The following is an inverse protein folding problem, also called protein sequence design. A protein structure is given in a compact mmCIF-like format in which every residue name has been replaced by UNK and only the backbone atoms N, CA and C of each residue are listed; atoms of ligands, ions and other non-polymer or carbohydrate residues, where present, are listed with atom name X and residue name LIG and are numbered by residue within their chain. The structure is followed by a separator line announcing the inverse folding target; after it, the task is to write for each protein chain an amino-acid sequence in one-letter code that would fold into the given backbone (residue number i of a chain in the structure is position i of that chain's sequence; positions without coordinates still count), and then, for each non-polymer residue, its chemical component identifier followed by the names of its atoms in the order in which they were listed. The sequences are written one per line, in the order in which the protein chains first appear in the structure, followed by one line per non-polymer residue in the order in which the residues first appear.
data_IF_620238728193
#
_entry.id   IF_620238728193
#
_cell.length_a   1.000
_cell.length_b   1.000
_cell.length_c   1.000
_cell.angle_alpha   90.00
_cell.angle_beta   90.00
_cell.angle_gamma   90.00
#
_symmetry.space_group_name_H-M   'P 1'
#
loop_
_entity.id
_entity.type
_entity.pdbx_description
1 polymer ?
#
# COMPACT_ATOMS: atom_id res chain seq x y z
N UNK A 1 26.53 -1.69 -39.27
CA UNK A 1 25.29 -0.78 -39.22
C UNK A 1 24.44 -0.83 -40.60
N UNK A 2 22.55 -0.40 -40.57
CA UNK A 2 22.13 -0.07 -41.52
C UNK A 2 21.94 1.36 -41.55
N UNK A 3 22.36 2.08 -40.49
CA UNK A 3 22.01 4.18 -40.77
C UNK A 3 23.61 4.28 -41.08
N UNK A 4 23.06 5.47 -41.77
CA UNK A 4 24.39 6.14 -42.26
C UNK A 4 24.57 7.64 -40.77
N UNK A 5 25.51 7.81 -39.72
CA UNK A 5 25.57 8.91 -39.30
C UNK A 5 25.06 10.03 -40.30
N UNK A 6 25.60 10.15 -41.07
CA UNK A 6 25.62 11.63 -41.87
C UNK A 6 23.80 12.02 -41.80
N UNK A 7 23.13 10.65 -41.89
CA UNK A 7 21.47 11.27 -42.56
C UNK A 7 21.42 11.76 -40.94
N UNK A 8 21.78 11.71 -39.95
CA UNK A 8 21.30 12.27 -38.38
C UNK A 8 21.94 13.68 -38.14
N UNK A 9 20.80 14.31 -37.19
CA UNK A 9 21.27 15.67 -36.85
C UNK A 9 21.80 15.51 -35.31
N UNK A 10 22.20 15.44 -34.69
CA UNK A 10 22.80 15.48 -33.29
C UNK A 10 22.97 16.62 -32.49
N UNK A 11 22.22 16.97 -31.15
CA UNK A 11 22.78 18.06 -30.83
C UNK A 11 23.09 17.94 -29.44
N UNK A 12 23.97 18.14 -28.32
CA UNK A 12 23.82 18.29 -27.06
C UNK A 12 24.19 19.53 -26.40
N UNK A 13 22.67 20.06 -25.84
CA UNK A 13 22.74 21.38 -24.92
C UNK A 13 23.36 21.37 -23.90
N UNK A 14 23.77 22.22 -22.93
CA UNK A 14 24.32 21.87 -21.76
C UNK A 14 23.53 22.56 -20.78
N UNK A 15 22.09 22.27 -20.85
CA UNK A 15 21.16 22.73 -20.00
C UNK A 15 19.67 21.96 -20.15
N UNK A 16 18.73 21.79 -19.02
CA UNK A 16 17.71 21.18 -19.39
C UNK A 16 16.74 22.23 -19.84
N UNK A 17 16.65 23.55 -19.37
CA UNK A 17 16.54 24.64 -20.26
C UNK A 17 16.62 24.65 -21.80
N UNK A 18 18.22 24.54 -22.32
CA UNK A 18 17.88 24.80 -23.47
C UNK A 18 17.45 23.54 -24.01
N UNK A 19 16.65 22.49 -23.81
CA UNK A 19 16.42 21.37 -24.34
C UNK A 19 14.60 21.43 -24.44
N UNK A 20 14.34 21.93 -23.34
CA UNK A 20 13.21 22.20 -23.14
C UNK A 20 12.85 23.09 -24.22
N UNK A 21 13.79 24.75 -24.46
CA UNK A 21 13.10 25.61 -25.47
C UNK A 21 13.18 24.75 -27.04
N UNK A 22 14.17 24.21 -27.34
CA UNK A 22 14.33 23.41 -28.26
C UNK A 22 13.03 22.60 -29.18
N UNK A 23 12.87 21.67 -27.73
CA UNK A 23 11.43 20.76 -28.30
C UNK A 23 10.14 21.79 -28.00
N UNK A 24 9.88 22.69 -27.44
CA UNK A 24 9.22 23.77 -27.97
C UNK A 24 9.36 24.52 -28.86
N UNK A 25 10.24 25.61 -29.81
CA UNK A 25 10.44 25.83 -31.01
C UNK A 25 9.73 24.49 -31.94
N UNK A 26 10.07 23.26 -32.46
CA UNK A 26 9.92 22.49 -33.19
C UNK A 26 9.49 21.36 -32.19
N UNK A 27 7.79 21.17 -32.33
CA UNK A 27 6.83 19.82 -31.13
C UNK A 27 7.41 18.93 -32.12
N UNK A 28 7.69 17.64 -31.47
CA UNK A 28 8.02 16.19 -31.99
C UNK A 28 8.83 15.83 -32.97
N UNK A 29 9.81 17.21 -33.59
CA UNK A 29 10.98 16.97 -34.44
C UNK A 29 11.94 15.85 -34.20
N UNK A 30 12.21 16.42 -32.78
CA UNK A 30 13.78 16.45 -31.77
C UNK A 30 13.30 14.99 -31.12
N UNK A 31 13.88 13.82 -31.50
CA UNK A 31 14.09 12.85 -30.63
C UNK A 31 15.06 12.90 -29.20
N UNK A 32 14.62 13.12 -28.25
CA UNK A 32 15.42 13.10 -26.53
C UNK A 32 16.40 11.02 -26.59
N UNK A 33 17.74 11.51 -26.38
CA UNK A 33 18.37 10.71 -26.35
C UNK A 33 18.93 11.01 -25.13
N UNK A 34 19.09 9.97 -24.02
CA UNK A 34 19.18 9.66 -22.55
C UNK A 34 20.71 8.46 -22.89
N UNK A 35 21.02 7.56 -22.02
CA UNK A 35 21.77 6.23 -22.41
C UNK A 35 22.15 5.79 -23.54
N UNK A 36 20.81 5.67 -24.21
CA UNK A 36 21.05 5.14 -25.87
C UNK A 36 20.58 3.76 -25.96
N UNK A 37 20.48 2.99 -24.84
CA UNK A 37 20.58 1.59 -24.63
C UNK A 37 19.37 1.01 -25.34
N UNK A 38 18.10 1.84 -25.71
CA UNK A 38 16.86 1.19 -27.26
C UNK A 38 17.34 2.02 -28.18
N UNK A 39 17.51 3.77 -28.20
CA UNK A 39 17.51 4.11 -29.57
C UNK A 39 18.56 3.41 -29.82
N UNK A 40 20.04 3.25 -29.50
CA UNK A 40 21.41 3.00 -30.24
C UNK A 40 20.67 1.06 -31.36
N UNK A 41 20.27 0.58 -30.61
CA UNK A 41 19.68 -0.69 -31.01
C UNK A 41 18.73 -0.50 -32.32
N UNK A 42 17.75 0.79 -31.61
CA UNK A 42 16.59 0.76 -33.49
C UNK A 42 17.33 1.48 -34.53
N UNK A 43 18.73 2.25 -34.01
CA UNK A 43 19.76 2.82 -35.01
C UNK A 43 20.32 1.82 -36.07
N UNK A 44 21.14 0.70 -35.03
CA UNK A 44 22.01 -0.55 -35.68
C UNK A 44 21.17 -1.43 -36.86
N UNK A 45 19.93 -1.58 -36.57
CA UNK A 45 18.51 -1.85 -36.85
C UNK A 45 18.29 -1.13 -38.16
N UNK A 46 18.29 -0.05 -38.46
CA UNK A 46 18.15 1.28 -39.54
C UNK A 46 16.49 1.81 -39.33
N UNK A 47 16.06 1.22 -38.23
CA UNK A 47 14.39 1.72 -37.57
C UNK A 47 14.14 2.60 -36.72
N UNK A 48 15.05 3.44 -36.62
CA UNK A 48 15.41 4.67 -36.10
C UNK A 48 14.10 5.91 -37.14
N UNK A 49 13.48 6.37 -36.26
CA UNK A 49 12.54 7.06 -36.89
C UNK A 49 12.66 8.38 -37.10
N UNK A 50 13.12 9.01 -36.20
CA UNK A 50 13.70 10.16 -36.10
C UNK A 50 15.46 10.95 -36.83
N UNK A 51 15.20 11.70 -37.25
CA UNK A 51 16.68 12.04 -38.05
C UNK A 51 17.16 13.29 -37.23
N UNK A 52 16.46 13.86 -36.13
CA UNK A 52 16.71 14.84 -35.21
C UNK A 52 17.07 13.98 -33.85
N UNK A 53 18.21 13.94 -33.50
CA UNK A 53 18.46 13.67 -31.92
C UNK A 53 18.67 14.55 -30.99
N UNK A 54 18.59 14.77 -29.55
CA UNK A 54 18.81 16.09 -28.84
C UNK A 54 19.68 14.79 -27.34
N UNK A 55 20.39 15.01 -27.02
CA UNK A 55 21.25 14.38 -25.61
C UNK A 55 20.26 15.28 -24.70
N UNK A 56 20.12 14.22 -23.61
CA UNK A 56 19.64 15.00 -22.63
C UNK A 56 20.42 13.90 -21.57
N UNK A 57 21.69 13.48 -21.63
CA UNK A 57 22.39 12.59 -21.31
C UNK A 57 23.76 13.72 -20.39
N UNK A 58 23.93 13.55 -19.20
CA UNK A 58 25.07 14.42 -18.64
C UNK A 58 24.26 16.27 -18.46
N UNK A 59 22.67 15.85 -18.16
CA UNK A 59 22.18 17.17 -17.57
C UNK A 59 21.56 16.55 -16.45
N UNK A 60 22.62 17.63 -15.62
CA UNK A 60 22.76 17.74 -14.07
C UNK A 60 21.38 17.66 -13.43
N UNK A 61 20.02 18.09 -13.35
CA UNK A 61 19.14 18.41 -12.94
C UNK A 61 18.05 17.11 -13.40
N UNK A 62 18.83 16.40 -14.15
CA UNK A 62 18.36 15.00 -14.42
C UNK A 62 18.46 13.92 -13.87
N UNK A 63 20.23 14.34 -13.30
CA UNK A 63 20.41 13.08 -12.60
C UNK A 63 20.90 12.97 -11.17
N UNK A 64 19.70 13.49 -10.39
CA UNK A 64 20.17 13.86 -8.74
C UNK A 64 18.75 13.19 -8.27
N UNK A 65 18.97 12.27 -7.21
CA UNK A 65 18.13 11.67 -6.14
C UNK A 65 18.04 12.69 -4.64
N UNK A 66 16.85 13.67 -4.25
CA UNK A 66 16.62 14.46 -3.11
C UNK A 66 15.69 13.48 -2.96
N UNK A 67 16.23 13.77 -1.34
CA UNK A 67 15.18 12.77 -0.02
C UNK A 67 14.43 13.62 1.00
N UNK A 68 13.12 13.92 1.04
CA UNK A 68 12.55 14.40 1.92
C UNK A 68 11.99 13.56 3.08
N UNK A 69 11.27 14.57 4.07
CA UNK A 69 10.80 13.44 5.08
C UNK A 69 9.37 12.51 4.48
N UNK A 70 8.84 13.25 3.56
CA UNK A 70 7.69 12.64 2.94
C UNK A 70 7.75 11.81 1.38
N UNK A 71 8.88 12.33 0.91
CA UNK A 71 8.93 11.41 -0.74
C UNK A 71 10.11 11.79 -1.28
N UNK A 72 10.74 10.69 -1.94
CA UNK A 72 12.29 10.63 -2.96
C UNK A 72 11.42 11.19 -4.26
N UNK A 73 12.57 12.39 -4.60
CA UNK A 73 12.39 12.41 -6.35
C UNK A 73 13.70 12.34 -6.84
N UNK A 74 13.35 11.13 -7.70
CA UNK A 74 14.40 10.41 -8.72
C UNK A 74 14.41 11.31 -9.97
N UNK A 75 15.42 12.30 -9.75
CA UNK A 75 15.92 12.85 -11.76
C UNK A 75 15.48 11.64 -12.94
N UNK A 76 15.31 11.55 -13.97
CA UNK A 76 14.87 10.79 -14.67
C UNK A 76 15.90 10.59 -15.48
N UNK A 77 17.56 11.04 -15.27
CA UNK A 77 18.29 10.97 -15.91
C UNK A 77 18.74 9.73 -15.44
N UNK A 78 18.89 9.50 -13.75
CA UNK A 78 18.94 8.59 -13.11
C UNK A 78 19.25 7.19 -13.90
N UNK A 79 20.46 6.60 -13.36
CA UNK A 79 20.74 5.21 -14.06
C UNK A 79 19.92 4.26 -12.94
N UNK A 80 20.02 3.05 -13.77
CA UNK A 80 19.32 1.73 -13.17
C UNK A 80 21.13 1.56 -11.68
N UNK A 81 22.24 1.85 -12.46
CA UNK A 81 23.22 1.57 -11.10
C UNK A 81 22.97 2.23 -10.31
N UNK A 82 22.61 3.61 -10.41
CA UNK A 82 22.44 4.94 -9.46
C UNK A 82 21.55 4.52 -8.51
N UNK A 83 19.87 3.53 -9.07
CA UNK A 83 19.36 3.67 -8.40
C UNK A 83 19.71 2.19 -7.30
N UNK A 84 20.40 1.60 -7.58
CA UNK A 84 20.77 0.19 -6.79
C UNK A 84 21.77 0.52 -5.87
N UNK A 85 22.45 1.54 -6.13
CA UNK A 85 23.92 2.30 -5.02
C UNK A 85 23.53 3.23 -3.90
N UNK A 86 21.50 3.96 -4.17
CA UNK A 86 21.31 4.86 -3.53
C UNK A 86 20.70 3.90 -1.75
N UNK A 87 21.26 4.28 -0.67
CA UNK A 87 20.63 3.84 0.44
C UNK A 87 19.30 3.77 0.69
N UNK A 88 18.87 4.90 0.13
CA UNK A 88 17.00 4.93 0.67
C UNK A 88 16.74 4.14 -0.27
N UNK A 89 16.90 4.02 -1.69
CA UNK A 89 16.09 3.12 -2.89
C UNK A 89 16.43 2.24 -1.98
N UNK A 90 17.54 1.64 -1.63
CA UNK A 90 17.73 0.05 -1.38
C UNK A 90 16.63 -0.53 -0.37
N UNK A 91 16.83 0.54 0.93
CA UNK A 91 15.47 0.16 2.15
C UNK A 91 14.48 0.21 2.00
N UNK A 92 13.96 1.34 1.45
CA UNK A 92 12.28 2.03 1.26
C UNK A 92 12.12 1.56 0.36
N UNK A 93 12.46 1.38 -1.22
CA UNK A 93 11.88 1.13 -2.23
C UNK A 93 12.48 -0.13 -3.09
N UNK A 94 12.69 -1.28 -2.30
CA UNK A 94 13.68 -2.37 -2.57
C UNK A 94 12.85 -2.97 -3.57
N UNK A 95 11.86 -2.87 -4.05
CA UNK A 95 10.92 -3.33 -5.41
C UNK A 95 11.26 -2.55 -6.83
N UNK A 96 12.08 -1.32 -6.52
CA UNK A 96 12.94 -0.59 -7.62
C UNK A 96 14.23 -1.07 -7.46
N UNK A 97 14.83 -1.01 -6.46
CA UNK A 97 16.14 -1.33 -6.61
C UNK A 97 16.50 -2.97 -6.95
N UNK A 98 15.13 -3.73 -6.42
CA UNK A 98 15.81 -5.08 -7.27
C UNK A 98 15.43 -5.26 -8.78
N UNK A 99 14.66 -4.77 -9.14
CA UNK A 99 13.89 -4.76 -10.65
C UNK A 99 15.29 -3.74 -11.52
N UNK A 100 16.01 -2.73 -10.65
CA UNK A 100 16.86 -2.16 -11.54
C UNK A 100 18.31 -3.29 -11.75
N UNK A 101 18.51 -4.14 -10.73
CA UNK A 101 19.16 -5.03 -10.91
C UNK A 101 18.92 -6.25 -11.90
N UNK A 102 18.20 -6.01 -12.06
CA UNK A 102 17.20 -7.40 -13.23
C UNK A 102 17.36 -6.88 -14.73
N UNK A 103 17.30 -5.70 -14.70
CA UNK A 103 17.28 -4.59 -16.14
C UNK A 103 18.66 -4.86 -16.79
N UNK A 104 18.46 -5.65 -17.79
CA UNK A 104 19.72 -6.15 -18.80
C UNK A 104 20.69 -6.45 -18.07
N UNK A 105 22.39 -6.45 -18.44
CA UNK A 105 23.15 -6.33 -18.41
C UNK A 105 23.78 -5.53 -17.19
N UNK A 106 25.13 -5.15 -16.85
CA UNK A 106 25.90 -4.27 -16.24
C UNK A 106 25.96 -3.10 -16.99
N UNK A 107 26.17 -3.45 -18.22
CA UNK A 107 26.77 -2.03 -19.27
C UNK A 107 25.54 -1.52 -19.25
N UNK A 108 24.06 -2.01 -19.37
CA UNK A 108 23.02 -1.68 -19.66
C UNK A 108 22.39 -0.42 -18.44
N UNK A 109 22.68 -1.46 -17.25
CA UNK A 109 22.51 -0.66 -15.82
C UNK A 109 23.31 0.76 -15.92
N UNK A 110 24.63 0.88 -16.44
CA UNK A 110 25.25 1.87 -16.02
C UNK A 110 24.88 2.78 -17.25
N UNK A 111 24.02 2.63 -18.07
CA UNK A 111 23.64 3.80 -19.51
C UNK A 111 22.30 3.83 -19.20
N UNK A 112 21.49 2.80 -19.43
CA UNK A 112 19.86 3.00 -19.21
C UNK A 112 19.18 3.67 -18.22
N UNK A 113 18.49 4.56 -18.36
CA UNK A 113 17.55 5.86 -17.07
C UNK A 113 16.39 5.27 -16.81
N UNK A 114 15.68 5.35 -15.76
CA UNK A 114 14.75 5.20 -14.98
C UNK A 114 13.34 5.88 -16.26
N UNK A 115 13.87 7.29 -16.28
CA UNK A 115 13.07 8.29 -17.39
C UNK A 115 12.97 7.40 -18.74
N UNK A 116 14.20 7.33 -19.32
CA UNK A 116 14.44 6.43 -20.84
C UNK A 116 13.61 5.34 -20.66
N UNK A 117 13.22 4.23 -19.53
CA UNK A 117 12.73 3.31 -19.66
C UNK A 117 11.01 3.11 -19.42
N UNK A 118 10.54 4.65 -18.47
CA UNK A 118 9.43 4.45 -18.73
C UNK A 118 8.40 5.53 -20.18
N UNK A 119 9.55 5.98 -21.08
CA UNK A 119 9.19 6.75 -21.91
C UNK A 119 9.14 5.34 -23.27
N UNK A 120 9.83 4.32 -23.11
CA UNK A 120 10.14 3.61 -23.97
C UNK A 120 8.62 2.54 -23.79
N UNK A 121 7.97 2.20 -22.83
CA UNK A 121 6.65 2.26 -22.69
C UNK A 121 6.38 0.59 -23.47
N UNK A 122 7.99 0.15 -23.12
CA UNK A 122 7.17 -1.56 -22.76
C UNK A 122 6.91 -2.09 -21.76
N UNK A 123 5.50 -2.91 -22.19
CA UNK A 123 5.33 -4.09 -21.49
C UNK A 123 5.77 -4.95 -20.62
N UNK A 124 6.78 -5.00 -20.77
CA UNK A 124 8.03 -6.14 -20.38
C UNK A 124 8.70 -5.42 -19.17
N UNK A 125 9.08 -4.21 -19.17
CA UNK A 125 9.99 -3.47 -18.30
C UNK A 125 9.85 -3.44 -16.98
N UNK A 126 10.75 -4.32 -16.55
CA UNK A 126 11.18 -4.85 -14.87
C UNK A 126 10.65 -3.86 -14.00
N UNK A 127 11.17 -2.44 -14.43
CA UNK A 127 10.67 -1.62 -13.21
C UNK A 127 9.46 -0.80 -13.01
N UNK A 128 8.48 -0.90 -14.05
CA UNK A 128 7.40 -0.15 -14.42
C UNK A 128 6.03 -0.53 -13.15
N UNK A 129 5.94 -1.83 -12.85
CA UNK A 129 5.08 -2.78 -12.19
C UNK A 129 5.54 -1.75 -10.54
N UNK A 130 7.06 -2.04 -10.19
CA UNK A 130 7.57 -1.39 -9.05
C UNK A 130 7.01 0.14 -8.79
N UNK A 131 7.02 0.83 -9.84
CA UNK A 131 6.63 2.29 -9.94
C UNK A 131 4.72 2.26 -9.63
N UNK A 132 3.98 1.60 -10.17
CA UNK A 132 2.75 1.38 -9.78
C UNK A 132 2.53 0.74 -8.86
N UNK A 133 3.13 -0.39 -8.06
CA UNK A 133 2.96 -0.49 -6.81
C UNK A 133 3.01 0.69 -5.45
N UNK A 134 4.05 1.50 -5.61
CA UNK A 134 4.71 2.98 -4.77
C UNK A 134 3.87 4.20 -5.25
N UNK A 135 2.74 4.11 -6.12
CA UNK A 135 1.97 5.56 -6.69
C UNK A 135 2.88 6.09 -7.58
N UNK A 136 3.77 6.06 -7.84
CA UNK A 136 4.79 7.04 -8.27
C UNK A 136 3.97 8.55 -8.94
N UNK A 137 4.17 9.13 -8.75
CA UNK A 137 4.02 10.31 -9.70
C UNK A 137 5.14 11.16 -10.90
N UNK A 138 4.95 11.56 -12.15
CA UNK A 138 5.67 12.25 -12.90
C UNK A 138 5.70 13.71 -13.09
N UNK A 139 6.84 13.78 -12.90
CA UNK A 139 6.44 15.64 -13.19
C UNK A 139 7.45 15.98 -14.48
N UNK A 140 6.07 16.26 -15.32
CA UNK A 140 6.52 16.80 -16.81
C UNK A 140 6.46 18.02 -16.81
N UNK A 141 7.77 18.39 -18.02
CA UNK A 141 7.98 19.89 -18.19
C UNK A 141 8.17 20.38 -19.65
N UNK A 142 7.64 21.54 -19.95
CA UNK A 142 8.17 21.99 -21.31
C UNK A 142 7.98 23.38 -21.30
N UNK A 143 7.97 24.26 -22.26
CA UNK A 143 7.98 25.69 -21.94
C UNK A 143 6.60 26.23 -21.20
N UNK A 144 5.57 25.41 -21.35
CA UNK A 144 4.56 25.78 -20.36
C UNK A 144 4.62 25.27 -19.10
N UNK A 145 5.85 25.17 -18.57
CA UNK A 145 5.87 24.81 -17.20
C UNK A 145 6.05 23.53 -16.83
N UNK A 146 5.54 23.52 -15.57
CA UNK A 146 5.57 22.46 -14.68
C UNK A 146 4.46 21.28 -14.65
N UNK A 147 4.34 19.90 -14.64
CA UNK A 147 2.93 19.35 -14.31
C UNK A 147 3.62 18.38 -13.84
N UNK A 148 2.51 17.67 -12.74
CA UNK A 148 2.17 16.22 -11.79
C UNK A 148 1.03 15.33 -12.75
N UNK A 149 1.70 14.27 -12.91
CA UNK A 149 1.09 13.39 -13.69
C UNK A 149 1.19 12.08 -12.72
N UNK A 150 0.12 11.50 -12.40
CA UNK A 150 -0.04 10.06 -11.45
C UNK A 150 0.60 8.70 -12.89
N UNK A 151 1.47 8.05 -12.32
CA UNK A 151 2.08 7.06 -13.12
C UNK A 151 1.37 5.97 -13.81
N UNK A 152 0.06 5.73 -12.79
CA UNK A 152 -1.16 4.96 -13.53
C UNK A 152 -2.02 5.08 -14.38
N UNK A 153 -1.63 6.46 -15.05
CA UNK A 153 -2.41 7.27 -15.75
C UNK A 153 -1.64 7.40 -17.44
N UNK A 154 -0.05 7.28 -17.13
CA UNK A 154 0.86 7.53 -17.96
C UNK A 154 0.96 6.93 -19.58
N UNK A 155 0.87 5.45 -19.14
CA UNK A 155 0.89 4.68 -19.94
C UNK A 155 -0.68 4.50 -20.51
N UNK A 156 -0.87 4.91 -21.80
CA UNK A 156 -2.32 4.65 -22.65
C UNK A 156 -2.63 3.49 -23.57
N UNK A 157 -1.93 2.69 -24.12
CA UNK A 157 -1.08 1.20 -24.90
C UNK A 157 0.23 0.50 -25.18
N UNK A 158 -0.15 0.20 -25.87
CA UNK A 158 1.29 -0.53 -26.28
C UNK A 158 1.76 0.63 -27.13
N UNK A 159 3.28 0.83 -26.51
CA UNK A 159 4.49 1.79 -26.70
C UNK A 159 3.52 3.03 -26.71
N UNK A 160 2.68 3.80 -26.21
CA UNK A 160 1.66 4.85 -26.15
C UNK A 160 1.99 5.45 -24.85
N UNK A 161 2.20 6.46 -24.40
CA UNK A 161 2.09 7.37 -23.79
C UNK A 161 1.25 9.00 -23.68
N UNK A 162 0.98 9.38 -21.93
CA UNK A 162 0.50 10.60 -22.09
C UNK A 162 1.60 12.34 -22.22
N UNK A 163 2.51 11.80 -22.67
CA UNK A 163 3.91 12.72 -22.51
C UNK A 163 3.85 13.31 -24.33
N UNK A 164 3.78 14.80 -24.21
CA UNK A 164 3.61 15.63 -25.06
C UNK A 164 4.67 15.97 -25.78
N UNK A 165 4.79 16.04 -27.48
CA UNK A 165 5.77 15.88 -28.30
C UNK A 165 6.70 16.81 -27.67
N UNK A 166 6.31 18.14 -26.92
CA UNK A 166 7.21 19.02 -26.65
C UNK A 166 7.82 18.69 -24.81
N UNK A 167 7.18 17.50 -24.23
CA UNK A 167 7.55 17.26 -22.80
C UNK A 167 8.68 16.62 -22.53
N UNK A 168 9.18 16.49 -21.71
CA UNK A 168 10.49 15.61 -20.98
C UNK A 168 9.73 15.05 -19.82
N UNK A 169 9.90 13.73 -19.23
CA UNK A 169 10.04 13.68 -17.72
C UNK A 169 11.36 13.98 -16.72
N UNK A 170 10.96 15.13 -15.92
CA UNK A 170 12.15 15.57 -15.23
C UNK A 170 12.78 14.75 -14.40
N UNK A 171 11.46 14.37 -13.26
CA UNK A 171 11.56 13.49 -12.21
C UNK A 171 10.74 12.42 -12.05
N UNK A 172 10.65 11.24 -11.15
CA UNK A 172 10.03 10.28 -10.64
C UNK A 172 9.75 10.59 -9.14
N UNK A 173 8.78 11.03 -8.70
CA UNK A 173 8.06 11.36 -7.02
C UNK A 173 7.56 10.17 -6.41
N UNK A 174 8.53 9.80 -5.31
CA UNK A 174 7.47 7.93 -4.63
C UNK A 174 7.39 8.76 -3.19
N UNK A 175 6.22 8.30 -2.65
CA UNK A 175 5.75 9.07 -1.13
C UNK A 175 6.53 7.36 -0.26
N UNK A 176 6.84 8.30 0.88
CA UNK A 176 8.23 7.13 1.95
C UNK A 176 6.91 6.24 2.91
N UNK A 177 5.25 6.59 2.38
CA UNK A 177 4.74 5.76 3.16
C UNK A 177 4.33 4.64 3.36
N UNK A 178 5.50 4.03 2.47
CA UNK A 178 5.25 2.50 2.38
C UNK A 178 6.24 1.56 2.91
N UNK A 179 7.22 2.40 3.59
CA UNK A 179 8.56 1.90 4.70
C UNK A 179 7.80 0.54 5.43
N UNK A 180 6.69 0.59 6.06
CA UNK A 180 6.03 -0.34 7.18
C UNK A 180 5.45 -1.82 5.99
N UNK A 181 5.28 -1.47 4.82
CA UNK A 181 4.73 -2.21 3.58
C UNK A 181 5.80 -4.00 3.70
N UNK A 182 5.42 -5.00 3.48
CA UNK A 182 6.34 -5.89 3.15
C UNK A 182 6.12 -5.96 1.52
N UNK A 183 7.48 -5.78 1.14
CA UNK A 183 7.53 -5.58 -0.25
C UNK A 183 7.92 -7.29 -0.93
N UNK A 184 7.14 -7.39 -1.92
CA UNK A 184 7.53 -9.25 -2.99
C UNK A 184 7.42 -8.66 -4.34
N UNK A 185 8.65 -9.20 -5.16
CA UNK A 185 9.18 -8.98 -6.49
C UNK A 185 9.23 -10.12 -6.81
N UNK A 186 9.15 -10.60 -8.03
CA UNK A 186 9.91 -11.97 -8.57
C UNK A 186 9.60 -11.23 -10.27
N UNK A 187 10.83 -11.89 -10.79
CA UNK A 187 11.17 -12.23 -12.62
C UNK A 187 10.90 -13.45 -12.86
N UNK A 188 9.77 -13.53 -13.78
CA UNK A 188 9.83 -15.14 -14.81
C UNK A 188 10.41 -14.82 -15.96
N UNK A 189 11.44 -15.38 -16.42
CA UNK A 189 12.05 -15.20 -17.28
C UNK A 189 12.77 -16.64 -17.38
N UNK A 190 13.64 -16.73 -18.59
CA UNK A 190 14.44 -17.89 -19.34
C UNK A 190 15.97 -17.81 -18.81
N UNK A 191 16.09 -16.61 -17.51
CA UNK A 191 17.57 -16.12 -17.05
C UNK A 191 17.16 -15.06 -16.07
N UNK A 192 17.99 -15.27 -14.96
CA UNK A 192 17.63 -13.99 -13.87
C UNK A 192 17.62 -12.60 -14.55
N UNK A 193 18.41 -12.29 -15.08
CA UNK A 193 19.13 -10.98 -15.76
C UNK A 193 19.56 -11.46 -17.33
N UNK A 194 19.44 -10.04 -18.30
CA UNK A 194 19.60 -10.62 -19.76
C UNK A 194 18.78 -11.01 -20.23
N UNK A 195 17.41 -11.20 -20.14
CA UNK A 195 16.01 -12.21 -20.29
C UNK A 195 14.96 -10.88 -20.53
N UNK A 196 13.88 -11.27 -21.52
CA UNK A 196 12.52 -10.25 -21.41
C UNK A 196 11.66 -10.97 -20.31
N UNK A 197 10.64 -10.23 -19.75
CA UNK A 197 10.26 -10.90 -18.57
C UNK A 197 9.05 -11.88 -19.33
N UNK A 198 9.27 -12.93 -18.78
CA UNK A 198 7.54 -13.97 -19.50
C UNK A 198 6.52 -13.24 -18.49
N UNK A 199 6.84 -12.91 -17.14
CA UNK A 199 5.93 -12.11 -16.13
C UNK A 199 6.56 -11.57 -15.06
N UNK A 200 6.49 -10.07 -14.80
CA UNK A 200 7.02 -10.14 -13.54
C UNK A 200 5.62 -9.00 -12.65
N UNK A 201 6.39 -9.29 -11.43
CA UNK A 201 5.33 -8.55 -10.10
C UNK A 201 6.01 -7.82 -9.15
N UNK A 202 5.34 -7.04 -8.54
CA UNK A 202 5.78 -5.99 -8.09
C UNK A 202 5.10 -5.57 -7.11
N UNK A 203 4.95 -6.20 -5.76
CA UNK A 203 3.83 -6.31 -4.96
C UNK A 203 4.46 -5.52 -3.29
N UNK A 204 3.09 -4.63 -2.76
CA UNK A 204 3.63 -3.85 -1.38
C UNK A 204 2.37 -4.10 -0.59
N UNK A 205 2.45 -4.90 1.09
CA UNK A 205 1.20 -5.05 1.64
C UNK A 205 1.75 -4.92 2.97
N UNK A 206 0.32 -4.96 3.96
CA UNK A 206 0.65 -4.95 5.28
C UNK A 206 -0.67 -5.59 5.58
N UNK A 207 0.18 -6.38 6.97
CA UNK A 207 -1.14 -7.12 7.84
C UNK A 207 -1.21 -6.02 8.59
N UNK A 208 -2.84 -6.19 9.82
CA UNK A 208 -3.20 -5.23 10.91
C UNK A 208 -4.06 -5.97 11.69
N UNK A 209 -3.79 -6.68 12.81
CA UNK A 209 -4.98 -7.51 13.67
C UNK A 209 -5.65 -8.52 12.79
N UNK A 210 -4.58 -9.55 11.86
CA UNK A 210 -5.22 -10.17 11.26
C UNK A 210 -5.72 -10.46 9.94
N UNK A 211 -5.67 -8.96 9.62
CA UNK A 211 -6.31 -8.82 7.94
C UNK A 211 -5.81 -7.86 7.67
N UNK A 212 -5.40 -8.45 5.83
CA UNK A 212 -4.76 -7.45 4.84
C UNK A 212 -5.45 -6.33 5.64
N UNK A 213 -4.68 -5.06 5.59
CA UNK A 213 -4.81 -3.88 5.91
C UNK A 213 -4.88 -2.81 4.60
N UNK A 214 -3.77 -3.13 3.89
CA UNK A 214 -3.35 -2.58 2.81
C UNK A 214 -2.72 -3.20 1.54
N UNK A 215 -2.94 -3.51 0.60
CA UNK A 215 -2.45 -4.30 -0.43
C UNK A 215 -2.07 -3.40 -2.18
N UNK A 216 -1.16 -3.76 -2.65
CA UNK A 216 -1.19 -3.25 -3.84
C UNK A 216 -0.39 -4.55 -4.44
N UNK A 217 -0.46 -4.54 -6.07
CA UNK A 217 -0.27 -5.48 -6.45
C UNK A 217 -0.51 -5.33 -8.27
N UNK A 218 1.32 -5.33 -8.76
CA UNK A 218 1.12 -4.59 -10.13
C UNK A 218 2.42 -5.88 -10.76
N UNK A 219 1.64 -6.08 -12.17
CA UNK A 219 2.63 -6.67 -13.06
C UNK A 219 2.95 -6.26 -14.46
N UNK A 220 3.88 -6.81 -15.03
CA UNK A 220 4.56 -6.63 -16.61
C UNK A 220 4.48 -7.75 -16.61
N UNK A 221 4.46 -7.60 -18.19
CA UNK A 221 4.56 -9.00 -19.47
C UNK A 221 2.98 -9.46 -19.92
N UNK A 222 1.88 -8.64 -19.31
CA UNK A 222 0.58 -9.39 -19.22
C UNK A 222 -0.42 -8.60 -19.26
N UNK A 223 -0.41 -7.63 -20.17
CA UNK A 223 -1.10 -6.13 -20.60
C UNK A 223 -0.33 -5.65 -21.31
N UNK A 224 -0.64 -4.61 -22.52
CA UNK A 224 -0.27 -3.65 -23.28
C UNK A 224 0.44 -2.79 -22.51
N UNK A 225 -0.14 -2.49 -21.28
CA UNK A 225 0.83 -1.47 -20.62
C UNK A 225 0.82 -2.00 -18.98
N UNK A 226 1.77 -1.59 -17.97
CA UNK A 226 2.54 -2.47 -16.98
C UNK A 226 1.01 -2.13 -16.14
N UNK A 227 0.22 -3.48 -15.45
CA UNK A 227 -0.74 -3.36 -15.10
C UNK A 227 -1.08 -3.08 -13.56
N UNK A 228 -2.36 -2.79 -12.60
CA UNK A 228 -2.30 -2.67 -11.38
C UNK A 228 -3.36 -3.67 -11.04
N UNK A 229 -3.40 -4.62 -10.15
CA UNK A 229 -4.50 -5.41 -10.09
C UNK A 229 -5.56 -5.15 -9.05
N UNK A 230 -6.70 -4.34 -9.78
CA UNK A 230 -7.65 -3.95 -8.77
C UNK A 230 -8.58 -4.32 -8.33
N UNK A 231 -9.07 -5.21 -8.78
CA UNK A 231 -9.82 -6.39 -8.29
C UNK A 231 -9.34 -7.39 -7.37
N UNK A 232 -8.47 -7.76 -7.64
CA UNK A 232 -7.74 -8.26 -6.79
C UNK A 232 -7.08 -8.01 -5.43
N UNK A 233 -6.85 -6.61 -5.38
CA UNK A 233 -6.31 -5.87 -4.44
C UNK A 233 -7.90 -5.30 -3.69
N UNK A 234 -8.96 -5.04 -3.95
CA UNK A 234 -10.08 -5.31 -3.46
C UNK A 234 -10.26 -6.60 -3.00
N UNK A 235 -10.53 -7.26 -3.59
CA UNK A 235 -10.89 -8.73 -3.08
C UNK A 235 -10.18 -8.78 -1.71
N UNK A 236 -8.85 -8.47 -1.57
CA UNK A 236 -8.20 -8.89 -0.73
C UNK A 236 -8.25 -7.62 0.68
N UNK A 237 -8.49 -6.39 0.39
CA UNK A 237 -8.14 -5.66 1.43
C UNK A 237 -9.51 -5.44 2.72
N UNK A 238 -8.79 -5.58 3.56
CA UNK A 238 -9.59 -6.46 5.00
C UNK A 238 -10.42 -7.30 5.53
N UNK A 239 -9.67 -8.18 4.60
CA UNK A 239 -9.83 -9.58 4.76
C UNK A 239 -8.88 -10.16 5.60
N UNK A 240 -9.40 -11.56 6.26
CA UNK A 240 -8.59 -12.50 6.88
C UNK A 240 -7.82 -13.54 6.04
N UNK A 241 -6.75 -13.36 6.16
CA UNK A 241 -6.35 -15.08 4.91
C UNK A 241 -6.70 -16.15 5.44
N UNK A 242 -7.44 -16.68 4.42
CA UNK A 242 -8.17 -18.19 4.55
C UNK A 242 -7.70 -18.88 3.29
N UNK A 243 -7.59 -20.18 3.07
CA UNK A 243 -7.43 -21.15 1.28
C UNK A 243 -8.37 -20.57 0.81
N UNK A 244 -9.65 -20.09 1.04
CA UNK A 244 -10.50 -20.08 -0.12
C UNK A 244 -10.55 -18.89 -0.67
N UNK A 245 -10.08 -17.61 0.35
CA UNK A 245 -9.31 -16.36 -0.61
C UNK A 245 -8.08 -16.40 -1.41
N UNK A 246 -7.56 -17.65 -0.88
CA UNK A 246 -6.42 -17.28 -2.05
C UNK A 246 -6.65 -18.29 -3.52
N UNK A 247 -7.05 -18.93 -3.17
CA UNK A 247 -8.03 -19.58 -4.25
C UNK A 247 -8.80 -18.42 -5.09
N UNK A 248 -9.74 -17.47 -4.41
CA UNK A 248 -10.12 -16.30 -5.12
C UNK A 248 -9.39 -15.51 -5.92
N UNK A 249 -8.38 -15.27 -5.07
CA UNK A 249 -7.72 -14.41 -5.70
C UNK A 249 -6.31 -14.69 -6.32
N UNK A 250 -6.75 -16.13 -6.66
CA UNK A 250 -5.49 -16.93 -7.95
C UNK A 250 -6.45 -16.38 -8.70
N UNK A 251 -7.75 -16.70 -9.05
CA UNK A 251 -8.54 -16.74 -9.76
C UNK A 251 -8.76 -15.49 -10.48
N UNK A 252 -8.91 -14.54 -9.49
CA UNK A 252 -9.68 -13.16 -10.12
C UNK A 252 -8.24 -12.22 -10.63
N UNK A 253 -7.07 -12.58 -10.14
CA UNK A 253 -5.92 -12.04 -10.75
C UNK A 253 -5.67 -12.45 -12.52
N UNK A 254 -6.14 -14.12 -12.96
CA UNK A 254 -5.94 -14.37 -13.77
C UNK A 254 -6.96 -13.92 -14.74
N UNK A 255 -7.90 -13.62 -14.49
CA UNK A 255 -9.27 -13.08 -15.07
C UNK A 255 -8.71 -11.35 -15.81
N UNK A 256 -8.25 -11.07 -14.51
CA UNK A 256 -7.35 -9.47 -14.54
C UNK A 256 -6.81 -9.27 -16.42
N UNK A 257 -5.99 -10.14 -16.14
CA UNK A 257 -5.09 -9.40 -17.24
C UNK A 257 -5.09 -10.47 -18.83
N UNK A 258 -4.58 -9.55 -19.98
CA UNK A 258 -4.69 -9.82 -20.93
C UNK A 258 -3.54 -9.93 -22.00
N UNK A 259 -2.94 -11.65 -21.30
CA UNK A 259 -1.63 -11.59 -21.95
C UNK A 259 -2.15 -12.24 -23.49
N UNK A 260 -0.64 -11.96 -24.40
CA UNK A 260 -0.56 -12.02 -25.52
C UNK A 260 0.41 -13.70 -25.90
N UNK A 261 0.33 -14.24 -26.69
CA UNK A 261 1.09 -15.38 -26.97
C UNK A 261 2.39 -14.75 -27.98
N UNK A 262 3.28 -15.00 -27.22
CA UNK A 262 4.50 -14.89 -28.77
C UNK A 262 5.62 -15.70 -28.51
N UNK A 263 7.09 -15.69 -28.86
CA UNK A 263 8.15 -16.24 -29.28
C UNK A 263 8.46 -16.86 -27.62
N UNK A 264 8.13 -16.13 -26.33
CA UNK A 264 8.36 -16.47 -25.09
C UNK A 264 7.76 -17.09 -24.31
N UNK A 265 6.60 -16.70 -24.62
CA UNK A 265 5.26 -17.74 -23.73
C UNK A 265 3.95 -17.68 -24.22
N UNK A 266 3.48 -18.54 -23.99
CA UNK A 266 1.76 -18.68 -24.42
C UNK A 266 0.97 -18.03 -22.64
N UNK A 267 -0.06 -17.07 -23.71
CA UNK A 267 -0.88 -16.19 -23.05
C UNK A 267 -1.61 -17.37 -21.29
N UNK A 268 -1.81 -18.58 -21.83
CA UNK A 268 -2.39 -19.79 -20.71
C UNK A 268 -0.76 -19.87 -19.59
N UNK A 269 0.17 -20.29 -19.89
CA UNK A 269 1.22 -20.01 -19.09
C UNK A 269 1.64 -18.81 -18.33
N UNK A 270 1.04 -17.38 -18.92
CA UNK A 270 0.79 -16.24 -18.33
C UNK A 270 0.36 -15.87 -17.14
N UNK A 271 -0.96 -16.46 -17.42
CA UNK A 271 -2.33 -16.64 -16.77
C UNK A 271 -1.95 -17.24 -15.26
N UNK A 272 -1.56 -18.64 -15.97
CA UNK A 272 -0.79 -19.41 -14.57
C UNK A 272 -0.04 -19.15 -13.70
N UNK A 273 0.66 -18.57 -14.34
CA UNK A 273 1.96 -18.03 -13.35
C UNK A 273 2.01 -16.99 -12.67
N UNK A 274 0.80 -15.97 -13.03
CA UNK A 274 0.09 -14.81 -12.47
C UNK A 274 -0.62 -15.36 -11.18
N UNK A 275 -0.98 -16.08 -11.14
CA UNK A 275 -1.75 -16.90 -10.44
C UNK A 275 -1.08 -17.80 -9.26
N UNK A 276 0.05 -18.25 -9.44
CA UNK A 276 0.73 -18.52 -8.61
C UNK A 276 1.81 -17.56 -7.99
N UNK A 277 1.92 -16.21 -8.44
CA UNK A 277 3.27 -15.09 -7.75
C UNK A 277 1.90 -14.71 -7.02
N UNK A 278 0.82 -14.32 -7.28
CA UNK A 278 -0.20 -13.52 -6.52
C UNK A 278 -0.33 -14.79 -5.10
N UNK A 279 -0.63 -16.04 -5.23
CA UNK A 279 -0.85 -17.03 -4.23
C UNK A 279 0.34 -16.64 -3.15
N UNK A 280 1.78 -17.03 -3.63
CA UNK A 280 3.09 -17.10 -3.11
C UNK A 280 3.16 -15.75 -1.71
N UNK A 281 2.95 -14.55 -2.79
CA UNK A 281 3.00 -12.96 -2.45
C UNK A 281 1.99 -13.20 -1.19
N UNK A 282 0.32 -13.89 -1.28
CA UNK A 282 -0.12 -13.70 -0.30
C UNK A 282 0.50 -14.57 1.31
N UNK A 283 0.84 -15.82 0.78
CA UNK A 283 1.20 -16.45 1.36
C UNK A 283 2.57 -16.01 2.53
N UNK A 284 3.66 -15.50 1.66
CA UNK A 284 4.46 -14.63 2.21
C UNK A 284 3.76 -13.62 3.24
N UNK A 285 2.61 -12.81 2.89
CA UNK A 285 2.48 -11.92 3.38
C UNK A 285 1.72 -12.28 4.78
N UNK A 286 1.14 -13.11 5.30
CA UNK A 286 0.44 -13.89 6.01
C UNK A 286 1.52 -14.08 6.86
N UNK A 287 3.03 -15.20 6.76
CA UNK A 287 3.88 -15.52 7.77
C UNK A 287 4.37 -14.26 8.34
N UNK A 288 4.68 -13.08 7.02
CA UNK A 288 5.12 -12.10 7.85
C UNK A 288 4.06 -11.45 9.09
N UNK A 289 3.35 -10.98 8.70
CA UNK A 289 2.43 -10.60 9.54
C UNK A 289 2.02 -11.62 11.31
N UNK A 290 2.05 -12.89 11.15
CA UNK A 290 2.24 -13.77 12.21
C UNK A 290 3.50 -13.82 13.02
N UNK A 291 5.05 -13.49 11.90
CA UNK A 291 6.11 -12.84 12.54
C UNK A 291 6.18 -11.61 13.08
N UNK A 292 5.25 -11.35 13.43
CA UNK A 292 5.78 -9.42 13.64
C UNK A 292 4.46 -9.36 15.13
N UNK A 293 3.33 -10.56 14.64
CA UNK A 293 2.69 -10.02 16.18
C UNK A 293 3.11 -11.31 16.92
N UNK A 294 3.98 -12.41 16.63
CA UNK A 294 4.89 -13.46 18.03
C UNK A 294 5.79 -12.12 18.45
N UNK A 295 6.25 -11.12 17.63
CA UNK A 295 7.65 -10.88 18.36
C UNK A 295 7.21 -9.48 19.45
N UNK A 296 6.28 -8.64 18.76
CA UNK A 296 5.21 -8.07 19.98
C UNK A 296 4.84 -8.76 21.31
N UNK A 297 4.20 -10.36 20.85
CA UNK A 297 3.60 -10.70 22.34
C UNK A 297 5.05 -11.06 22.91
N UNK A 298 6.12 -11.70 22.50
CA UNK A 298 7.12 -12.25 23.03
C UNK A 298 8.21 -10.74 24.20
N UNK A 299 8.46 -9.56 23.36
CA UNK A 299 8.56 -8.33 24.47
C UNK A 299 7.22 -8.05 24.94
N UNK A 300 6.14 -8.07 25.07
CA UNK A 300 5.26 -8.15 26.09
C UNK A 300 5.32 -8.85 27.32
N UNK A 301 5.95 -9.88 26.80
CA UNK A 301 6.01 -10.94 27.89
C UNK A 301 7.09 -10.88 29.28
N UNK A 302 7.89 -10.35 28.89
CA UNK A 302 9.20 -9.97 29.16
C UNK A 302 8.67 -8.74 30.08
N UNK A 303 7.73 -7.92 29.72
CA UNK A 303 7.84 -6.36 30.51
C UNK A 303 7.19 -6.76 32.08
N UNK A 304 7.99 -5.41 33.04
CA UNK A 304 7.14 -5.56 34.10
C UNK A 304 5.85 -5.85 34.29
N UNK A 305 4.94 -6.21 35.58
CA UNK A 305 3.56 -6.93 35.42
C UNK A 305 2.57 -5.57 34.87
N UNK A 306 3.07 -3.86 35.85
CA UNK A 306 2.57 -2.67 35.55
C UNK A 306 2.39 -2.45 34.01
N UNK A 307 3.80 -2.07 34.13
CA UNK A 307 4.01 -1.88 32.06
C UNK A 307 3.17 -2.66 31.50
N UNK A 308 3.67 -4.05 31.75
CA UNK A 308 2.63 -4.73 30.71
C UNK A 308 1.26 -4.80 30.90
N UNK A 309 0.32 -4.87 32.32
CA UNK A 309 -0.98 -4.12 32.67
C UNK A 309 -1.61 -3.14 31.44
N UNK A 310 -0.72 -1.73 31.95
CA UNK A 310 -0.45 -0.53 30.80
C UNK A 310 -0.85 -0.34 29.37
N UNK A 311 0.35 -1.17 29.18
CA UNK A 311 0.13 -1.57 27.71
C UNK A 311 -0.86 -2.24 26.95
N UNK A 312 -1.71 -3.25 27.81
CA UNK A 312 -2.58 -3.93 27.18
C UNK A 312 -4.39 -3.05 27.33
N UNK A 313 -3.88 -1.99 28.52
CA UNK A 313 -5.49 -1.51 28.76
C UNK A 313 -5.97 -0.63 27.84
N UNK A 314 -5.33 -0.36 27.25
CA UNK A 314 -6.44 0.27 26.07
C UNK A 314 -7.46 -0.45 25.16
N UNK A 315 -6.47 -1.59 25.01
CA UNK A 315 -7.48 -2.99 24.48
C UNK A 315 -8.98 -2.89 25.15
N UNK A 316 -8.72 -3.20 25.93
CA UNK A 316 -10.07 -3.38 26.82
C UNK A 316 -10.73 -1.97 27.80
N UNK A 317 -10.18 -1.32 28.64
CA UNK A 317 -10.41 -0.12 29.44
C UNK A 317 -10.65 -0.78 30.72
N UNK A 318 -10.81 -1.93 31.16
CA UNK A 318 -10.82 -2.26 32.34
C UNK A 318 -9.18 -2.56 33.22
N UNK A 319 -9.15 -2.14 34.19
CA UNK A 319 -7.78 -2.01 35.32
C UNK A 319 -7.81 -3.78 35.76
N UNK A 320 -9.15 -4.08 35.80
CA UNK A 320 -9.30 -5.51 35.97
C UNK A 320 -8.97 -6.58 35.22
N UNK A 321 -8.94 -6.96 34.14
CA UNK A 321 -9.26 -6.94 32.87
C UNK A 321 -7.25 -6.77 32.56
N UNK A 322 -7.17 -5.85 32.62
CA UNK A 322 -5.96 -5.96 31.96
C UNK A 322 -4.64 -6.60 33.05
N UNK A 323 -4.73 -6.21 33.99
CA UNK A 323 -3.80 -6.54 35.42
C UNK A 323 -3.84 -8.46 35.43
N UNK A 324 -5.27 -8.94 35.50
CA UNK A 324 -5.75 -10.46 35.28
C UNK A 324 -4.73 -10.79 33.96
N UNK A 325 -4.57 -10.36 32.71
CA UNK A 325 -4.21 -10.53 31.38
C UNK A 325 -2.50 -10.32 31.64
N UNK A 326 -1.91 -9.57 32.47
CA UNK A 326 -0.79 -9.07 32.64
C UNK A 326 0.10 -10.12 33.79
N UNK A 327 -0.93 -10.58 34.74
CA UNK A 327 -0.16 -11.62 35.71
C UNK A 327 -0.52 -13.35 35.31
N UNK A 328 -0.61 -13.41 34.56
CA UNK A 328 -1.06 -14.73 33.03
C UNK A 328 0.20 -15.15 32.68
N UNK A 329 0.78 -13.78 32.23
CA UNK A 329 2.14 -14.21 31.57
C UNK A 329 2.92 -14.95 31.99
N UNK A 330 4.12 -15.64 30.96
CA UNK A 330 4.20 -15.39 29.63
C UNK A 330 3.05 -16.47 28.91
N UNK A 331 2.64 -15.95 28.10
CA UNK A 331 1.56 -16.23 26.61
C UNK A 331 2.47 -17.44 25.75
N UNK A 332 2.11 -18.75 25.61
CA UNK A 332 3.15 -19.58 24.35
C UNK A 332 2.58 -18.32 23.00
N UNK A 333 1.60 -18.22 22.34
CA UNK A 333 1.31 -17.92 21.30
C UNK A 333 0.58 -16.63 21.20
N UNK A 334 -0.12 -16.36 20.53
CA UNK A 334 -1.16 -15.11 19.65
C UNK A 334 -2.44 -15.59 20.38
N UNK A 335 -2.74 -17.66 19.88
CA UNK A 335 -4.23 -18.12 19.94
C UNK A 335 -4.20 -18.26 21.82
N UNK A 336 -2.95 -18.30 22.20
CA UNK A 336 -3.34 -18.18 23.88
C UNK A 336 -3.56 -17.43 24.65
N UNK A 337 -3.18 -16.32 23.78
CA UNK A 337 -2.87 -14.93 24.91
C UNK A 337 -4.56 -14.76 24.12
N UNK A 338 -5.38 -14.92 23.26
CA UNK A 338 -6.82 -14.31 23.32
C UNK A 338 -7.30 -15.10 23.19
N UNK A 339 -6.98 -16.45 23.75
CA UNK A 339 -8.08 -17.61 24.38
C UNK A 339 -8.26 -16.60 25.92
N UNK A 340 -6.81 -16.66 26.41
CA UNK A 340 -6.96 -16.22 27.79
C UNK A 340 -7.47 -14.66 28.02
N UNK A 341 -7.82 -14.09 27.36
CA UNK A 341 -8.30 -12.55 26.82
C UNK A 341 -10.11 -12.98 27.10
N UNK A 342 -10.15 -14.29 26.40
CA UNK A 342 -12.02 -14.38 26.28
C UNK A 342 -12.05 -15.29 27.36
N UNK A 343 -11.37 -16.01 28.17
CA UNK A 343 -11.87 -16.40 29.34
C UNK A 343 -11.63 -15.18 30.53
N UNK A 344 -10.98 -14.49 30.78
CA UNK A 344 -10.57 -13.45 31.82
C UNK A 344 -11.87 -12.58 31.63
N UNK A 345 -12.50 -11.88 30.16
CA UNK A 345 -13.27 -11.39 30.04
C UNK A 345 -14.39 -11.85 30.87
N UNK A 346 -14.74 -13.26 30.67
CA UNK A 346 -16.02 -14.06 31.05
C UNK A 346 -15.80 -14.14 32.38
N UNK A 347 -14.75 -14.02 33.23
CA UNK A 347 -15.23 -14.40 34.45
C UNK A 347 -14.89 -12.54 35.40
N UNK A 348 -14.75 -11.56 35.00
CA UNK A 348 -15.20 -10.16 35.10
C UNK A 348 -16.54 -10.22 36.15
N UNK A 349 -16.54 -9.26 36.76
CA UNK A 349 -17.54 -8.36 37.71
C UNK A 349 -18.31 -7.69 36.26
N UNK A 350 -19.66 -7.29 36.91
CA UNK A 350 -20.37 -6.25 36.01
C UNK A 350 -19.89 -4.83 36.51
N UNK A 351 -19.15 -4.73 37.47
CA UNK A 351 -18.43 -3.58 37.99
C UNK A 351 -17.43 -3.32 37.06
N UNK A 352 -16.34 -4.35 36.23
CA UNK A 352 -15.35 -4.36 35.68
C UNK A 352 -15.77 -4.03 34.01
N UNK A 353 -16.68 -4.92 33.96
CA UNK A 353 -17.51 -4.52 32.42
C UNK A 353 -17.57 -3.11 32.38
N UNK A 354 -18.51 -2.61 33.45
CA UNK A 354 -19.02 -1.06 33.38
C UNK A 354 -17.45 -0.52 33.32
N UNK A 355 -16.05 -0.65 34.14
CA UNK A 355 -15.59 0.10 34.30
C UNK A 355 -15.22 0.20 32.65
N UNK A 356 -14.81 -0.93 31.69
CA UNK A 356 -14.59 -0.16 30.56
C UNK A 356 -15.22 0.03 29.33
N UNK A 357 -17.15 -0.38 29.70
CA UNK A 357 -17.97 0.47 28.63
C UNK A 357 -17.61 1.84 28.82
N UNK A 358 -17.28 2.63 29.97
CA UNK A 358 -16.81 4.25 30.38
C UNK A 358 -15.43 4.56 29.41
N UNK A 359 -14.76 3.65 28.83
CA UNK A 359 -13.57 4.12 28.06
C UNK A 359 -14.16 4.47 27.01
N UNK A 360 -15.08 4.07 26.20
CA UNK A 360 -16.00 4.61 24.93
C UNK A 360 -16.30 5.45 24.72
N UNK A 361 -15.90 6.21 23.42
CA UNK A 361 -16.93 7.35 23.17
C UNK A 361 -18.10 6.95 22.99
N UNK A 362 -19.36 7.66 23.10
CA UNK A 362 -20.43 7.78 22.07
C UNK A 362 -20.84 7.32 20.28
N UNK A 363 -21.22 6.98 20.59
CA UNK A 363 -21.52 6.31 18.90
C UNK A 363 -22.30 7.66 18.14
N UNK A 364 -21.71 8.17 17.52
CA UNK A 364 -22.19 9.20 16.45
C UNK A 364 -22.32 10.54 16.94
N UNK A 365 -21.70 10.48 17.94
CA UNK A 365 -21.49 12.39 19.09
C UNK A 365 -19.66 12.54 18.11
N UNK A 366 -19.50 13.84 17.81
CA UNK A 366 -18.37 14.32 17.50
C UNK A 366 -17.50 14.82 18.70
N UNK A 367 -16.68 14.56 19.19
CA UNK A 367 -16.04 15.10 20.46
C UNK A 367 -15.77 16.66 20.38
N UNK A 368 -16.31 16.88 21.77
CA UNK A 368 -15.58 18.48 21.69
C UNK A 368 -14.52 18.71 22.02
N UNK A 369 -13.87 19.54 21.43
CA UNK A 369 -11.56 19.50 22.00
C UNK A 369 -11.59 19.72 23.04
N UNK A 370 -12.28 19.51 24.47
CA UNK A 370 -11.86 20.04 25.64
C UNK A 370 -12.29 19.25 26.73
N UNK A 371 -12.26 18.09 26.83
CA UNK A 371 -12.01 17.72 28.52
C UNK A 371 -11.65 16.18 28.09
N UNK A 372 -10.13 15.96 28.46
CA UNK A 372 -9.66 14.68 28.44
C UNK A 372 -8.44 14.60 29.76
N UNK A 373 -7.82 14.41 30.74
CA UNK A 373 -6.63 14.56 32.23
C UNK A 373 -5.13 13.62 30.81
N UNK A 374 -4.33 14.89 30.25
CA UNK A 374 -3.41 14.37 29.42
C UNK A 374 -2.62 12.81 30.33
N UNK A 375 -3.27 12.06 30.05
CA UNK A 375 -2.23 10.69 30.08
C UNK A 375 -1.32 10.22 28.15
N UNK A 376 -0.37 9.66 28.28
CA UNK A 376 -0.12 9.35 26.66
C UNK A 376 -0.64 8.29 26.24
N UNK A 377 -1.68 7.24 27.45
CA UNK A 377 -2.18 6.11 26.77
C UNK A 377 -3.87 6.29 26.04
N UNK A 378 -4.07 7.39 26.20
CA UNK A 378 -5.68 7.84 25.56
C UNK A 378 -5.51 8.02 24.32
N UNK A 379 -4.10 8.21 23.55
CA UNK A 379 -3.99 8.51 22.52
C UNK A 379 -4.60 6.91 21.33
N UNK A 380 -4.35 6.10 21.83
CA UNK A 380 -4.60 4.76 20.95
C UNK A 380 -5.98 4.21 21.04
N UNK A 381 -6.54 4.54 21.99
CA UNK A 381 -7.95 3.86 22.24
C UNK A 381 -8.59 4.87 21.55
N UNK A 382 -8.70 6.11 21.48
CA UNK A 382 -9.40 7.04 21.03
C UNK A 382 -9.23 6.78 19.54
N UNK A 383 -7.99 6.89 18.81
CA UNK A 383 -7.79 6.92 17.55
C UNK A 383 -8.02 5.49 17.13
N UNK A 384 -8.29 4.37 17.81
CA UNK A 384 -9.14 2.82 17.29
C UNK A 384 -10.74 3.57 17.56
N UNK A 385 -11.05 4.11 18.28
CA UNK A 385 -12.37 3.88 18.41
C UNK A 385 -12.91 5.09 17.00
N UNK A 386 -12.41 6.06 16.58
CA UNK A 386 -12.28 7.15 15.68
C UNK A 386 -12.52 6.39 14.12
N UNK A 387 -11.48 5.12 14.04
CA UNK A 387 -11.63 4.74 12.92
C UNK A 387 -12.49 3.32 13.02
N UNK A 388 -13.08 3.19 13.61
CA UNK A 388 -14.34 2.05 14.57
C UNK A 388 -15.71 3.15 13.99
N UNK A 389 -15.68 4.34 14.13
CA UNK A 389 -17.06 5.42 14.12
C UNK A 389 -17.17 5.79 12.85
N UNK A 390 -15.63 5.81 11.59
CA UNK A 390 -15.21 6.54 10.95
C UNK A 390 -16.97 6.90 9.66
N UNK A 391 -17.30 5.36 9.54
CA UNK A 391 -18.71 4.87 8.63
C UNK A 391 -19.97 6.04 9.44
N UNK A 392 -20.19 5.91 10.70
CA UNK A 392 -21.47 6.51 11.52
C UNK A 392 -21.17 8.23 11.00
N UNK A 393 -19.66 8.55 11.44
CA UNK A 393 -19.61 9.96 11.14
C UNK A 393 -19.69 10.91 10.02
N UNK A 394 -19.78 10.09 8.93
CA UNK A 394 -20.22 10.12 7.67
C UNK A 394 -21.98 10.36 6.79
N UNK A 395 -22.38 9.84 8.21
CA UNK A 395 -23.98 9.52 8.07
C UNK A 395 -24.64 10.90 7.91
N UNK A 396 -25.96 11.08 7.22
CA UNK A 396 -27.04 12.54 7.25
C UNK A 396 -27.59 12.99 8.17
N UNK A 397 -27.77 14.26 8.13
CA UNK A 397 -28.33 14.56 9.19
C UNK A 397 -29.52 13.88 10.28
N UNK A 398 -30.17 13.87 9.74
CA UNK A 398 -31.33 12.73 10.03
C UNK A 398 -30.84 12.01 11.04
N UNK A 399 -30.22 10.81 10.71
CA UNK A 399 -29.59 9.43 11.09
C UNK A 399 -29.04 10.00 12.12
N UNK A 400 -28.50 11.25 12.45
CA UNK A 400 -27.23 11.78 13.52
C UNK A 400 -28.25 12.04 14.38
N UNK A 401 -29.95 12.63 14.31
CA UNK A 401 -30.27 12.85 14.99
C UNK A 401 -31.35 11.89 15.80
N UNK A 402 -31.30 10.79 15.24
CA UNK A 402 -32.37 9.85 15.53
C UNK A 402 -31.35 8.84 15.80
N UNK A 403 -29.97 8.68 16.53
CA UNK A 403 -29.14 7.80 17.14
C UNK A 403 -28.74 8.64 18.00
N UNK A 404 -28.29 10.19 18.57
CA UNK A 404 -28.27 10.62 19.76
C UNK A 404 -29.34 10.72 20.52
N UNK A 405 -30.49 10.58 20.22
CA UNK A 405 -32.08 10.70 20.80
C UNK A 405 -32.09 8.82 21.47
N UNK A 406 -31.83 7.97 20.33
CA UNK A 406 -31.38 6.81 21.16
C UNK A 406 -30.40 6.17 22.01
N UNK A 407 -29.38 6.72 21.41
CA UNK A 407 -28.50 6.60 22.67
C UNK A 407 -28.78 7.30 24.45
N UNK A 408 -29.35 8.37 23.95
CA UNK A 408 -29.98 9.19 25.51
C UNK A 408 -31.49 8.54 25.97
N UNK A 409 -31.93 7.67 25.49
CA UNK A 409 -33.13 6.73 25.56
C UNK A 409 -32.50 5.67 26.63
N UNK A 410 -31.15 5.03 26.00
CA UNK A 410 -30.78 3.62 26.17
C UNK A 410 -29.94 4.20 27.25
N UNK A 411 -29.26 5.49 27.26
CA UNK A 411 -28.58 5.57 28.73
C UNK A 411 -29.20 5.78 29.86
N UNK A 412 -30.55 6.72 29.64
CA UNK A 412 -31.54 6.43 30.47
C UNK A 412 -32.30 4.77 30.90
N UNK A 413 -31.99 4.23 30.22
CA UNK A 413 -32.54 2.92 30.81
C UNK A 413 -31.90 1.92 31.01
N UNK A 414 -30.53 1.75 30.76
CA UNK A 414 -29.83 0.79 31.37
C UNK A 414 -28.39 1.37 32.33
N UNK A 415 -28.50 2.68 32.23
CA UNK A 415 -27.05 3.65 33.29
C UNK A 415 -26.18 3.61 32.76
N UNK A 416 -25.82 2.99 31.36
CA UNK A 416 -24.32 2.74 30.75
C UNK A 416 -24.66 3.42 29.74
N UNK A 417 -23.88 4.11 28.21
CA UNK A 417 -23.53 3.46 27.37
C UNK A 417 -23.89 2.67 25.95
N UNK A 418 -24.07 2.99 24.90
CA UNK A 418 -24.75 1.43 23.88
C UNK A 418 -22.88 1.20 23.66
N UNK A 419 -23.28 -0.62 24.01
CA UNK A 419 -21.55 -0.81 23.21
C UNK A 419 -22.04 -1.70 22.38
N UNK A 420 -21.40 -1.60 20.82
CA UNK A 420 -21.73 -2.61 19.78
C UNK A 420 -20.13 -2.54 19.15
N UNK A 421 -19.78 -3.54 18.54
CA UNK A 421 -18.90 -3.40 17.69
C UNK A 421 -19.09 -3.29 16.12
N UNK A 422 -19.00 -1.85 16.27
CA UNK A 422 -19.53 -1.29 15.12
C UNK A 422 -18.50 -1.58 13.56
N UNK A 423 -17.81 -2.16 13.74
CA UNK A 423 -16.97 -3.03 12.33
C UNK A 423 -17.69 -3.51 11.33
N UNK A 424 -17.73 -3.18 10.62
CA UNK A 424 -18.27 -3.65 9.30
C UNK A 424 -19.70 -3.61 9.02
N UNK A 425 -20.48 -2.56 10.30
CA UNK A 425 -22.02 -2.39 10.07
C UNK A 425 -21.68 -0.55 9.77
N UNK A 426 -22.90 -0.65 8.65
CA UNK A 426 -23.50 1.17 8.40
C UNK A 426 -24.25 1.68 9.71
N UNK A 427 -24.51 2.58 9.46
CA UNK A 427 -24.79 3.70 10.70
C UNK A 427 -26.25 3.27 10.72
N UNK A 428 -27.42 3.08 9.77
CA UNK A 428 -28.74 2.09 9.32
C UNK A 428 -28.54 1.12 10.67
N UNK A 429 -28.05 0.20 10.28
CA UNK A 429 -27.97 -1.10 10.82
C UNK A 429 -27.59 -1.21 12.99
N UNK A 430 -27.04 0.04 12.65
CA UNK A 430 -26.72 0.20 14.18
C UNK A 430 -27.87 0.72 14.70
N UNK A 431 -28.09 1.43 14.13
CA UNK A 431 -29.58 2.63 14.88
C UNK A 431 -30.36 0.83 15.27
N UNK A 432 -30.53 0.52 14.08
CA UNK A 432 -31.72 -1.02 14.38
C UNK A 432 -31.27 -1.83 15.21
N UNK A 433 -30.09 -2.22 15.32
CA UNK A 433 -29.60 -2.81 16.71
C UNK A 433 -30.04 -2.16 18.19
N UNK A 434 -29.39 -0.68 18.20
CA UNK A 434 -29.94 0.18 19.04
C UNK A 434 -31.44 -0.12 19.78
N UNK A 435 -32.57 0.17 18.37
CA UNK A 435 -33.91 0.28 18.63
C UNK A 435 -34.38 -1.11 19.02
N UNK A 436 -33.78 -2.03 18.72
CA UNK A 436 -33.80 -3.97 18.96
C UNK A 436 -33.42 -3.66 20.22
N UNK A 437 -32.06 -3.13 21.00
CA UNK A 437 -31.60 -3.69 22.24
C UNK A 437 -32.08 -2.76 23.66
N UNK A 438 -32.99 -1.90 22.99
CA UNK A 438 -33.52 -1.12 24.14
C UNK A 438 -34.71 -1.69 24.36
N UNK A 439 -35.25 -2.75 24.10
CA UNK A 439 -36.55 -3.54 24.29
C UNK A 439 -35.91 -4.96 25.50
N UNK A 440 -34.76 -5.15 25.77
CA UNK A 440 -34.02 -6.16 26.53
C UNK A 440 -34.80 -5.67 28.04
N UNK A 441 -34.89 -6.75 28.64
CA UNK A 441 -34.22 -6.62 30.11
C UNK A 441 -33.10 -6.03 30.96
N UNK A 442 -32.77 -5.04 31.82
CA UNK A 442 -31.29 -5.22 32.32
C UNK A 442 -29.94 -6.18 31.99
N UNK A 443 -30.70 -7.30 32.50
CA UNK A 443 -29.39 -8.39 32.36
C UNK A 443 -29.32 -8.87 31.29
N UNK A 444 -30.25 -9.28 30.38
CA UNK A 444 -29.94 -9.57 29.02
C UNK A 444 -29.10 -8.33 28.30
N UNK A 445 -28.95 -7.02 28.68
CA UNK A 445 -28.70 -6.30 27.72
C UNK A 445 -27.05 -5.98 28.53
N UNK A 446 -27.11 -6.12 29.97
CA UNK A 446 -25.80 -6.13 30.36
C UNK A 446 -24.81 -7.20 29.86
N UNK A 447 -25.76 -8.37 29.54
CA UNK A 447 -24.80 -9.66 28.77
C UNK A 447 -24.40 -9.06 27.25
N UNK A 448 -25.39 -8.54 26.69
CA UNK A 448 -25.45 -8.39 25.46
C UNK A 448 -24.13 -7.26 24.91
N UNK A 449 -24.15 -6.22 25.96
CA UNK A 449 -22.74 -4.95 25.92
C UNK A 449 -21.20 -5.79 26.04
N UNK A 450 -21.53 -6.72 26.86
CA UNK A 450 -20.24 -7.83 27.29
C UNK A 450 -19.83 -8.54 26.44
N UNK A 451 -20.78 -8.64 25.80
CA UNK A 451 -20.59 -9.73 24.56
C UNK A 451 -19.80 -8.88 23.12
N UNK A 452 -20.22 -7.85 23.27
CA UNK A 452 -20.13 -6.68 21.68
C UNK A 452 -18.48 -6.03 22.62
N UNK A 453 -18.61 -5.76 23.79
CA UNK A 453 -17.33 -5.14 23.91
C UNK A 453 -16.24 -6.48 24.39
N UNK A 454 -16.57 -7.64 24.26
CA UNK A 454 -15.42 -8.68 24.07
C UNK A 454 -14.72 -8.81 22.78
N UNK A 455 -15.99 -8.31 21.83
CA UNK A 455 -15.81 -8.26 20.57
C UNK A 455 -14.50 -7.44 20.18
N UNK A 456 -14.75 -5.93 20.96
CA UNK A 456 -14.00 -4.74 20.56
C UNK A 456 -12.61 -5.81 20.73
N UNK A 457 -12.47 -5.96 22.33
CA UNK A 457 -11.34 -6.16 22.77
C UNK A 457 -10.69 -6.99 22.08
N UNK A 458 -10.30 -7.64 21.43
CA UNK A 458 -10.39 -9.09 20.40
C UNK A 458 -9.63 -8.15 19.35
N UNK A 459 -10.35 -7.19 18.74
CA UNK A 459 -9.85 -6.65 17.71
C UNK A 459 -8.75 -5.56 17.74
N UNK A 460 -8.92 -4.58 18.92
CA UNK A 460 -7.92 -4.20 19.59
C UNK A 460 -7.08 -4.80 19.46
N UNK A 461 -7.23 -6.21 20.74
CA UNK A 461 -5.73 -6.98 20.60
C UNK A 461 -4.62 -7.20 19.59
N UNK A 462 -5.28 -7.72 18.37
CA UNK A 462 -4.90 -7.80 17.49
C UNK A 462 -4.61 -6.64 16.67
N UNK A 463 -4.77 -5.37 17.08
CA UNK A 463 -3.85 -3.81 16.14
C UNK A 463 -2.99 -3.68 17.15
N UNK A 464 -3.30 -3.66 18.23
CA UNK A 464 -2.01 -3.82 19.32
C UNK A 464 -0.84 -4.57 18.87
N UNK A 465 -1.00 -6.12 18.64
CA UNK A 465 0.01 -7.11 18.42
C UNK A 465 0.15 -6.99 16.79
N UNK A 466 0.07 -5.38 16.65
CA UNK A 466 0.42 -5.25 14.52
C UNK A 466 1.28 -4.30 14.67
N UNK A 467 1.29 -3.53 16.15
CA UNK A 467 1.98 -1.93 16.19
C UNK A 467 3.73 -2.49 16.37
#
# INVERSE_FOLDING_TARGET
MRSNPADYQFIAPGSLQAVISLLGEEPGAWLPIAGGTDVMVQYAAGKLPARKLVSIWNLPELQHIEVSADEIRIGAGCTYTDLRKHDIVQREFSLLARAAAWTGGIANQNRGTLGGNIVNASPAADSLPALLAYEAELILVSVRGERRLSYRDFHTGYKKTKLAPDELIQAICLTRQFTAHLAYTRKVGARNAQAISKVCIAAIGRMAGGVIEDVRIALGSVAPVPLRLGETERLLKGKSLRPSLITLARKTAAEEIRPIDDIRSTAKYRAAVVANLVAEFIQILDAHGALDMSQVLARWNGLPLEDAANEILPCCGSQGWAHRMAAQRPFLDVTALLAASDETWSNLTAADWMEAFRSHPRIGESLPAQSAPASSDSSLAKTWSEQEQRKVAASGEDLRIAMAKANQEYEQRFGHIFIVCATGKSAPEILEILRRRLRHDEDTELREAAEQQRQITRIRMGKWLST
#
